data_IF_583231669999
#
_entry.id   IF_583231669999
#
_cell.length_a   1.000
_cell.length_b   1.000
_cell.length_c   1.000
_cell.angle_alpha   90.00
_cell.angle_beta   90.00
_cell.angle_gamma   90.00
#
_symmetry.space_group_name_H-M   'P 1'
#
loop_
_entity.id
_entity.type
_entity.pdbx_description
1 polymer ?
#
# COMPACT_ATOMS: atom_id res chain seq x y z
N UNK A 1 7.92 5.17 -10.18
CA UNK A 1 8.08 3.30 -9.78
C UNK A 1 9.10 2.93 -8.82
N UNK A 2 8.82 2.41 -7.93
CA UNK A 2 9.41 2.07 -5.95
C UNK A 2 10.37 1.33 -6.97
N UNK A 3 11.51 1.72 -6.54
CA UNK A 3 12.76 0.61 -6.88
C UNK A 3 12.87 -0.65 -6.17
N UNK A 4 12.85 -1.54 -7.20
CA UNK A 4 12.03 -2.94 -6.63
C UNK A 4 13.04 -3.54 -5.76
N UNK A 5 14.20 -2.81 -4.95
CA UNK A 5 15.07 -4.05 -4.34
C UNK A 5 15.66 -2.17 -3.33
N UNK A 6 15.49 -2.60 -1.75
CA UNK A 6 15.82 -1.81 -0.78
C UNK A 6 16.75 -2.35 0.02
N UNK A 7 17.99 -2.14 0.07
CA UNK A 7 19.50 -2.51 0.43
C UNK A 7 19.33 -2.76 1.84
N UNK A 8 20.06 -2.98 2.77
CA UNK A 8 19.76 -3.43 4.31
C UNK A 8 20.22 -2.42 4.81
N UNK A 9 19.31 -1.76 5.59
CA UNK A 9 19.22 -0.65 6.23
C UNK A 9 18.93 0.61 5.85
N UNK A 10 18.24 0.54 4.99
CA UNK A 10 17.76 1.50 3.96
C UNK A 10 16.32 1.82 3.95
N UNK A 11 15.63 2.57 3.60
CA UNK A 11 13.98 2.43 3.87
C UNK A 11 13.44 2.81 2.37
N UNK A 12 12.35 2.05 2.00
CA UNK A 12 11.66 2.93 1.04
C UNK A 12 10.28 3.59 1.03
N UNK A 13 9.84 3.78 0.01
CA UNK A 13 8.36 4.84 0.11
C UNK A 13 7.37 4.32 -1.03
N UNK A 14 6.42 3.92 -0.31
CA UNK A 14 5.26 2.99 -1.03
C UNK A 14 4.05 4.15 -1.31
N UNK A 15 4.28 5.10 -2.36
CA UNK A 15 3.54 5.98 -3.34
C UNK A 15 1.83 5.36 -3.56
N UNK A 16 0.88 6.01 -3.30
CA UNK A 16 -0.46 5.11 -3.57
C UNK A 16 -1.13 6.35 -4.16
N UNK A 17 -1.63 6.22 -5.44
CA UNK A 17 -2.85 7.03 -5.85
C UNK A 17 -4.17 6.51 -6.17
N UNK A 18 -5.13 7.32 -5.62
CA UNK A 18 -6.88 6.55 -5.38
C UNK A 18 -7.20 7.15 -6.66
N UNK A 19 -8.28 6.91 -7.75
CA UNK A 19 -8.86 8.08 -8.24
C UNK A 19 -10.35 7.57 -7.50
N UNK A 20 -11.10 8.38 -7.33
CA UNK A 20 -12.23 8.75 -6.33
C UNK A 20 -13.51 8.64 -7.04
N UNK A 21 -13.22 8.98 -7.88
CA UNK A 21 -14.49 9.57 -9.40
C UNK A 21 -15.33 8.66 -9.64
N UNK A 22 -16.29 9.14 -9.50
CA UNK A 22 -17.84 7.59 -9.48
C UNK A 22 -18.26 6.98 -8.49
N UNK A 23 -16.97 7.19 -7.23
CA UNK A 23 -17.10 6.51 -6.26
C UNK A 23 -17.75 7.12 -4.84
N UNK A 24 -18.89 6.62 -4.46
CA UNK A 24 -19.33 7.33 -2.81
C UNK A 24 -19.26 6.10 -1.56
N UNK A 25 -19.19 6.51 -0.33
CA UNK A 25 -19.23 5.92 0.90
C UNK A 25 -17.78 5.49 1.28
N UNK A 26 -18.04 4.63 1.84
CA UNK A 26 -17.00 3.76 2.73
C UNK A 26 -16.25 2.96 1.72
N UNK A 27 -14.82 2.32 1.75
CA UNK A 27 -14.58 1.03 1.21
C UNK A 27 -13.36 1.10 1.66
N UNK A 28 -12.33 0.07 1.88
CA UNK A 28 -11.37 -0.69 2.13
C UNK A 28 -10.67 -1.57 1.05
N UNK A 29 -9.20 -1.69 0.93
CA UNK A 29 -8.39 -1.99 -0.34
C UNK A 29 -7.20 -2.38 0.67
N UNK A 30 -6.39 -3.16 0.45
CA UNK A 30 -5.13 -3.60 0.93
C UNK A 30 -4.14 -3.66 -0.33
N UNK A 31 -2.77 -3.44 0.41
CA UNK A 31 -1.66 -3.42 -0.33
C UNK A 31 -1.19 -4.49 0.08
N UNK A 32 -0.53 -5.39 -0.57
CA UNK A 32 0.14 -6.77 -0.46
C UNK A 32 1.62 -6.05 -0.77
N UNK A 33 2.46 -6.16 0.31
CA UNK A 33 4.11 -6.19 0.08
C UNK A 33 4.31 -7.28 0.59
N UNK A 34 5.32 -7.75 -0.67
CA UNK A 34 5.97 -8.94 -0.69
C UNK A 34 7.51 -9.18 -0.33
N UNK A 35 8.19 -9.62 0.63
CA UNK A 35 9.74 -9.18 0.44
C UNK A 35 10.33 -10.20 1.01
N UNK A 36 11.87 -10.37 0.97
CA UNK A 36 12.73 -11.82 1.25
C UNK A 36 12.44 -11.32 2.88
N UNK A 37 11.88 -10.84 3.53
CA UNK A 37 12.19 -10.89 5.03
C UNK A 37 11.99 -12.40 6.13
N UNK A 38 12.90 -13.10 6.14
CA UNK A 38 12.85 -14.39 6.60
C UNK A 38 11.09 -14.72 7.70
N UNK A 39 11.12 -13.55 8.67
CA UNK A 39 10.34 -13.48 9.91
C UNK A 39 8.82 -12.94 9.43
N UNK A 40 8.89 -12.06 8.63
CA UNK A 40 7.50 -11.82 7.60
C UNK A 40 7.64 -11.37 6.61
N UNK A 41 7.73 -12.34 5.51
CA UNK A 41 7.64 -12.11 3.94
C UNK A 41 6.33 -12.06 3.28
N UNK A 42 5.25 -11.34 3.77
CA UNK A 42 3.82 -10.84 3.89
C UNK A 42 3.39 -9.83 4.75
N UNK A 43 3.03 -8.26 4.32
CA UNK A 43 2.36 -7.28 4.78
C UNK A 43 1.40 -7.03 4.32
N UNK A 44 0.69 -7.09 5.02
CA UNK A 44 -0.90 -6.20 4.55
C UNK A 44 -1.27 -4.92 4.63
N UNK A 45 -1.03 -3.75 4.01
CA UNK A 45 -1.61 -2.55 4.58
C UNK A 45 -2.81 -2.26 4.15
N UNK A 46 -4.17 -2.22 4.89
CA UNK A 46 -4.99 -2.17 5.01
C UNK A 46 -5.40 -0.49 4.82
N UNK A 47 -6.01 0.12 3.44
CA UNK A 47 -6.34 1.35 3.57
C UNK A 47 -7.81 1.48 3.16
N UNK A 48 -8.19 2.45 4.44
CA UNK A 48 -9.94 2.73 4.47
C UNK A 48 -10.02 4.11 4.12
N UNK A 49 -11.19 4.16 3.31
CA UNK A 49 -11.90 5.26 2.42
C UNK A 49 -12.96 6.07 2.70
N UNK A 50 -13.39 6.63 3.04
CA UNK A 50 -14.63 7.60 3.00
C UNK A 50 -14.34 8.69 2.05
N UNK A 51 -15.59 8.42 0.70
CA UNK A 51 -15.56 9.85 -0.13
C UNK A 51 -17.35 10.19 0.52
N UNK A 52 -17.65 11.42 0.43
CA UNK A 52 -18.03 12.55 0.61
C UNK A 52 -18.97 13.32 -0.91
N UNK A 53 -19.96 13.22 -0.61
CA UNK A 53 -20.45 13.89 -2.21
C UNK A 53 -20.19 15.80 -2.44
#
# INVERSE_FOLDING_TARGET
MSSGEILSGQTGEIKVSLNTRGRIGKFAKSIGVYSNDPGRPKIFLTLTVRVRR
#
